data_IF_656639080833
#
_entry.id   IF_656639080833
#
_cell.length_a   1.000
_cell.length_b   1.000
_cell.length_c   1.000
_cell.angle_alpha   90.00
_cell.angle_beta   90.00
_cell.angle_gamma   90.00
#
_symmetry.space_group_name_H-M   'P 1'
#
loop_
_entity.id
_entity.type
_entity.pdbx_description
1 polymer ?
2 branched ?
3 branched ?
4 non-polymer ?
5 non-polymer ?
6 non-polymer ?
7 non-polymer ?
8 non-polymer ?
9 water ?
#
# COMPACT_ATOMS: atom_id res chain seq x y z
N UNK A 1 21.95 -11.16 -14.38
CA UNK A 1 20.45 -11.04 -14.21
C UNK A 1 19.92 -10.16 -15.34
N UNK A 2 18.68 -10.49 -15.76
CA UNK A 2 17.95 -9.68 -16.73
C UNK A 2 16.85 -8.96 -15.97
N UNK A 3 16.39 -7.87 -16.61
CA UNK A 3 15.26 -7.20 -16.05
C UNK A 3 14.04 -8.11 -16.08
N UNK A 4 13.25 -8.06 -14.99
CA UNK A 4 12.04 -8.85 -14.94
C UNK A 4 11.02 -8.25 -15.89
N UNK A 5 10.27 -9.12 -16.56
CA UNK A 5 9.15 -8.74 -17.38
C UNK A 5 7.88 -9.35 -16.79
N UNK A 6 6.79 -8.58 -16.88
CA UNK A 6 5.52 -9.00 -16.36
C UNK A 6 4.85 -9.89 -17.40
N UNK A 7 5.23 -11.14 -17.43
CA UNK A 7 4.80 -12.01 -18.51
C UNK A 7 3.63 -12.88 -18.11
N UNK A 8 3.30 -12.95 -16.82
CA UNK A 8 2.33 -13.90 -16.34
C UNK A 8 1.05 -13.14 -15.95
N UNK A 9 -0.04 -13.89 -15.89
CA UNK A 9 -1.26 -13.38 -15.34
C UNK A 9 -1.40 -13.72 -13.85
N UNK A 10 -2.46 -13.26 -13.22
CA UNK A 10 -2.70 -13.59 -11.80
C UNK A 10 -3.19 -15.01 -11.69
N UNK A 11 -2.78 -15.68 -10.63
CA UNK A 11 -3.34 -16.93 -10.26
C UNK A 11 -4.81 -16.71 -9.87
N UNK A 12 -5.60 -17.78 -9.98
CA UNK A 12 -6.95 -17.70 -9.55
C UNK A 12 -6.95 -17.60 -8.03
N UNK A 13 -7.67 -16.62 -7.50
CA UNK A 13 -7.77 -16.37 -6.10
C UNK A 13 -9.04 -16.99 -5.55
N UNK A 14 -8.91 -18.10 -4.86
CA UNK A 14 -10.09 -18.74 -4.27
C UNK A 14 -10.15 -18.54 -2.76
N UNK A 15 -9.03 -18.14 -2.16
CA UNK A 15 -8.94 -17.78 -0.75
C UNK A 15 -7.55 -17.18 -0.51
N UNK A 16 -7.31 -16.82 0.75
CA UNK A 16 -6.06 -16.21 1.12
C UNK A 16 -5.46 -17.02 2.25
N UNK A 17 -4.13 -17.25 2.17
CA UNK A 17 -3.41 -17.97 3.19
C UNK A 17 -2.41 -17.03 3.87
N UNK A 18 -2.07 -17.33 5.10
CA UNK A 18 -1.13 -16.52 5.82
C UNK A 18 0.26 -16.60 5.14
N UNK A 19 0.89 -15.44 5.01
CA UNK A 19 2.20 -15.33 4.40
C UNK A 19 3.24 -14.89 5.41
N UNK A 20 2.96 -13.81 6.13
CA UNK A 20 3.88 -13.33 7.12
C UNK A 20 3.16 -12.54 8.18
N UNK A 21 3.77 -12.45 9.34
CA UNK A 21 3.21 -11.73 10.43
C UNK A 21 4.40 -11.42 11.35
N UNK A 22 4.54 -10.18 11.80
CA UNK A 22 5.74 -9.93 12.61
C UNK A 22 5.49 -9.80 14.10
N UNK A 23 4.26 -9.64 14.54
CA UNK A 23 4.01 -9.55 16.00
C UNK A 23 4.89 -8.48 16.64
N UNK A 24 5.11 -7.36 15.95
CA UNK A 24 6.13 -6.44 16.36
C UNK A 24 5.77 -5.77 17.70
N UNK A 25 4.51 -5.42 17.88
CA UNK A 25 4.15 -4.67 19.08
C UNK A 25 4.20 -5.61 20.29
N UNK A 26 3.75 -6.85 20.16
CA UNK A 26 3.90 -7.81 21.21
C UNK A 26 5.35 -7.97 21.60
N UNK A 27 6.19 -8.21 20.59
CA UNK A 27 7.61 -8.49 20.89
C UNK A 27 8.32 -7.25 21.42
N UNK A 28 7.98 -6.09 20.86
CA UNK A 28 8.59 -4.82 21.25
C UNK A 28 8.23 -4.33 22.63
N UNK A 29 7.27 -4.98 23.29
CA UNK A 29 6.98 -4.65 24.68
C UNK A 29 8.22 -4.88 25.53
N UNK A 30 9.11 -5.79 25.11
CA UNK A 30 10.31 -6.10 25.91
C UNK A 30 11.49 -6.47 25.02
N UNK A 31 11.61 -5.79 23.91
CA UNK A 31 12.79 -5.98 23.01
C UNK A 31 12.91 -4.69 22.21
N UNK A 32 14.06 -4.54 21.51
CA UNK A 32 14.42 -3.25 20.91
C UNK A 32 13.83 -3.12 19.52
N UNK A 33 12.53 -2.99 19.46
CA UNK A 33 11.81 -2.87 18.25
C UNK A 33 11.57 -1.39 17.93
N UNK A 34 11.83 -1.00 16.71
CA UNK A 34 11.62 0.34 16.25
C UNK A 34 10.11 0.60 16.11
N UNK A 35 9.73 1.83 16.46
CA UNK A 35 8.43 2.36 16.13
C UNK A 35 8.39 2.58 14.62
N UNK A 36 7.29 2.15 14.03
CA UNK A 36 7.12 2.27 12.59
C UNK A 36 5.71 2.72 12.30
N UNK A 37 5.47 3.01 11.04
CA UNK A 37 4.12 3.02 10.47
C UNK A 37 4.35 2.97 8.95
N UNK A 38 3.29 2.86 8.19
CA UNK A 38 3.33 2.78 6.74
C UNK A 38 4.20 1.62 6.27
N UNK A 39 3.90 0.41 6.70
CA UNK A 39 4.67 -0.75 6.30
C UNK A 39 4.26 -1.21 4.91
N UNK A 40 5.09 -2.10 4.34
CA UNK A 40 4.72 -2.82 3.13
C UNK A 40 5.66 -4.02 3.01
N UNK A 41 5.52 -4.71 1.90
CA UNK A 41 6.30 -5.90 1.64
C UNK A 41 6.79 -5.79 0.20
N UNK A 42 8.03 -6.26 -0.05
CA UNK A 42 8.53 -6.24 -1.38
C UNK A 42 9.54 -7.35 -1.54
N UNK A 43 9.54 -7.98 -2.73
CA UNK A 43 10.41 -9.08 -2.99
C UNK A 43 11.56 -8.70 -3.92
N UNK A 44 12.71 -9.26 -3.58
CA UNK A 44 13.86 -9.35 -4.47
C UNK A 44 13.81 -10.73 -5.11
N UNK A 45 14.66 -11.00 -6.13
CA UNK A 45 14.69 -12.34 -6.71
C UNK A 45 15.00 -13.47 -5.76
N UNK A 46 15.66 -13.16 -4.64
CA UNK A 46 16.08 -14.22 -3.75
C UNK A 46 15.56 -14.05 -2.33
N UNK A 47 14.66 -13.12 -2.09
CA UNK A 47 14.25 -12.91 -0.69
C UNK A 47 13.04 -11.98 -0.75
N UNK A 48 12.11 -12.12 0.19
CA UNK A 48 11.06 -11.10 0.39
C UNK A 48 11.28 -10.47 1.76
N UNK A 49 11.05 -9.15 1.85
CA UNK A 49 11.31 -8.43 3.06
C UNK A 49 10.12 -7.54 3.41
N UNK A 50 10.03 -7.26 4.70
CA UNK A 50 9.15 -6.22 5.20
C UNK A 50 9.86 -4.90 5.11
N UNK A 51 9.09 -3.83 4.87
CA UNK A 51 9.56 -2.48 4.77
C UNK A 51 8.63 -1.62 5.64
N UNK A 52 9.14 -0.47 6.09
CA UNK A 52 8.25 0.51 6.76
C UNK A 52 9.04 1.77 6.96
N UNK A 53 8.33 2.80 7.44
CA UNK A 53 8.96 4.01 7.85
C UNK A 53 9.18 4.00 9.35
N UNK A 54 10.43 3.87 9.74
CA UNK A 54 10.82 4.02 11.10
C UNK A 54 10.51 5.41 11.59
N UNK A 55 10.36 5.52 12.91
CA UNK A 55 10.30 6.79 13.62
C UNK A 55 11.59 7.10 14.38
N UNK A 56 12.63 6.30 14.22
CA UNK A 56 13.90 6.65 14.81
C UNK A 56 13.88 6.60 16.32
N UNK A 57 13.21 5.59 16.85
CA UNK A 57 13.12 5.36 18.30
C UNK A 57 12.55 3.97 18.46
N UNK A 58 12.84 3.30 19.58
CA UNK A 58 12.15 2.10 19.91
C UNK A 58 10.79 2.42 20.58
N UNK A 59 9.99 1.39 20.75
CA UNK A 59 8.64 1.61 21.21
C UNK A 59 8.62 1.77 22.73
N UNK A 60 9.55 1.12 23.45
CA UNK A 60 9.70 1.36 24.88
C UNK A 60 10.57 2.57 25.18
N UNK A 61 11.23 3.12 24.19
CA UNK A 61 12.03 4.29 24.34
C UNK A 61 11.17 5.51 24.63
N UNK A 62 11.75 6.43 25.41
CA UNK A 62 11.06 7.63 25.70
C UNK A 62 10.77 8.48 24.48
N UNK A 63 11.56 8.38 23.38
CA UNK A 63 11.32 9.13 22.22
C UNK A 63 10.11 8.60 21.43
N UNK A 64 9.48 7.54 21.90
CA UNK A 64 8.26 7.08 21.26
C UNK A 64 7.12 8.08 21.46
N UNK A 65 7.26 8.94 22.48
CA UNK A 65 6.22 9.94 22.72
C UNK A 65 6.17 10.90 21.55
N UNK A 66 5.04 11.03 20.86
CA UNK A 66 4.95 11.96 19.79
C UNK A 66 4.87 11.30 18.42
N UNK A 67 4.97 9.98 18.39
CA UNK A 67 5.13 9.28 17.14
C UNK A 67 3.81 9.12 16.41
N UNK A 68 2.72 9.71 16.89
CA UNK A 68 1.56 9.87 16.01
C UNK A 68 1.91 10.73 14.78
N UNK A 69 2.89 11.62 14.89
CA UNK A 69 3.21 12.60 13.86
C UNK A 69 3.83 11.87 12.66
N UNK A 70 3.42 12.29 11.48
CA UNK A 70 3.80 11.62 10.25
C UNK A 70 5.20 11.97 9.76
N UNK A 71 5.66 13.21 9.95
CA UNK A 71 6.82 13.69 9.21
C UNK A 71 7.78 14.31 10.17
N UNK A 72 8.95 13.74 10.26
CA UNK A 72 10.03 14.25 11.06
C UNK A 72 11.33 13.89 10.38
N UNK A 73 12.40 14.49 10.87
CA UNK A 73 13.73 14.24 10.42
C UNK A 73 14.27 12.89 10.88
N UNK A 74 13.52 12.15 11.68
CA UNK A 74 14.03 10.97 12.36
C UNK A 74 13.46 9.72 11.70
N UNK A 75 12.72 9.90 10.61
CA UNK A 75 12.13 8.77 9.88
C UNK A 75 13.04 8.30 8.77
N UNK A 76 12.90 7.01 8.46
CA UNK A 76 13.67 6.41 7.37
C UNK A 76 12.86 5.23 6.86
N UNK A 77 13.08 4.92 5.58
CA UNK A 77 12.62 3.67 5.06
C UNK A 77 13.59 2.58 5.51
N UNK A 78 13.05 1.59 6.18
CA UNK A 78 13.82 0.42 6.64
C UNK A 78 13.20 -0.84 6.04
N UNK A 79 14.07 -1.85 5.90
CA UNK A 79 13.61 -3.17 5.55
C UNK A 79 14.25 -4.15 6.50
N UNK A 80 13.58 -5.29 6.62
CA UNK A 80 14.01 -6.31 7.53
C UNK A 80 13.43 -7.64 7.10
N UNK A 81 13.97 -8.75 7.61
CA UNK A 81 13.53 -10.09 7.16
C UNK A 81 12.06 -10.35 7.39
N UNK A 82 11.48 -11.04 6.43
CA UNK A 82 10.07 -11.36 6.45
C UNK A 82 9.72 -12.02 7.77
N UNK A 83 8.68 -11.45 8.41
CA UNK A 83 8.07 -11.94 9.61
C UNK A 83 8.91 -11.75 10.88
N UNK A 84 10.13 -11.25 10.77
CA UNK A 84 10.77 -10.73 11.94
C UNK A 84 10.17 -9.38 12.31
N UNK A 85 10.37 -8.85 13.52
CA UNK A 85 9.96 -7.48 13.79
C UNK A 85 11.07 -6.54 13.37
N UNK A 86 10.76 -5.26 13.17
CA UNK A 86 11.76 -4.28 12.80
C UNK A 86 12.58 -3.82 13.99
N UNK A 87 13.71 -4.43 14.21
CA UNK A 87 14.48 -4.10 15.36
C UNK A 87 15.65 -3.17 15.02
N UNK A 88 16.21 -2.59 16.04
CA UNK A 88 17.35 -1.75 15.90
C UNK A 88 18.46 -2.50 15.20
N UNK A 89 18.58 -3.79 15.51
CA UNK A 89 19.74 -4.56 15.14
C UNK A 89 19.55 -5.29 13.80
N UNK A 90 18.35 -5.44 13.28
CA UNK A 90 18.15 -6.28 12.05
C UNK A 90 17.57 -5.38 10.96
N UNK A 91 17.34 -4.12 11.19
CA UNK A 91 16.67 -3.27 10.22
C UNK A 91 17.71 -2.57 9.35
N UNK A 92 17.56 -2.66 8.03
CA UNK A 92 18.46 -2.01 7.09
C UNK A 92 17.80 -0.75 6.61
N UNK A 93 18.52 0.36 6.73
CA UNK A 93 17.97 1.61 6.20
C UNK A 93 18.21 1.68 4.71
N UNK A 94 17.14 1.92 3.97
CA UNK A 94 17.14 2.06 2.54
C UNK A 94 17.39 3.51 2.14
N UNK A 95 16.77 4.44 2.87
CA UNK A 95 16.96 5.87 2.60
C UNK A 95 16.22 6.63 3.69
N UNK A 96 16.47 7.93 3.77
CA UNK A 96 15.94 8.76 4.84
C UNK A 96 14.76 9.54 4.32
N UNK A 97 13.68 9.59 5.11
CA UNK A 97 12.52 10.37 4.78
C UNK A 97 11.25 9.79 5.34
N UNK A 98 10.14 10.39 4.94
CA UNK A 98 8.85 10.17 5.55
C UNK A 98 7.73 9.80 4.58
N UNK A 99 8.13 9.45 3.34
CA UNK A 99 7.26 8.88 2.33
C UNK A 99 8.10 8.08 1.35
N UNK A 100 7.67 6.85 1.07
CA UNK A 100 8.58 6.00 0.29
C UNK A 100 7.86 5.09 -0.67
N UNK A 101 8.68 4.53 -1.59
CA UNK A 101 8.35 3.33 -2.32
C UNK A 101 9.66 2.60 -2.61
N UNK A 102 9.54 1.36 -3.07
CA UNK A 102 10.73 0.58 -3.35
C UNK A 102 10.29 -0.56 -4.24
N UNK A 103 11.15 -0.98 -5.17
CA UNK A 103 10.87 -2.14 -5.96
C UNK A 103 12.16 -2.65 -6.60
N UNK A 104 12.15 -3.95 -6.87
CA UNK A 104 13.27 -4.61 -7.56
C UNK A 104 12.89 -4.78 -9.02
N UNK A 105 13.86 -4.46 -9.88
CA UNK A 105 13.64 -4.58 -11.32
C UNK A 105 14.11 -5.90 -11.90
N UNK A 106 14.58 -6.81 -11.08
CA UNK A 106 15.17 -8.06 -11.55
C UNK A 106 16.66 -8.02 -11.51
N UNK A 107 17.24 -6.85 -11.67
CA UNK A 107 18.69 -6.68 -11.52
C UNK A 107 19.08 -6.13 -10.15
N UNK A 108 18.41 -5.04 -9.73
CA UNK A 108 18.68 -4.48 -8.44
C UNK A 108 17.44 -3.72 -8.00
N UNK A 109 17.53 -3.08 -6.85
CA UNK A 109 16.39 -2.43 -6.26
C UNK A 109 16.52 -0.91 -6.40
N UNK A 110 15.35 -0.30 -6.63
CA UNK A 110 15.17 1.13 -6.58
C UNK A 110 14.39 1.45 -5.29
N UNK A 111 14.86 2.44 -4.53
CA UNK A 111 14.12 2.89 -3.37
C UNK A 111 14.02 4.38 -3.47
N UNK A 112 12.86 4.91 -3.06
CA UNK A 112 12.60 6.35 -3.14
C UNK A 112 12.12 6.81 -1.79
N UNK A 113 12.73 7.88 -1.28
CA UNK A 113 12.34 8.47 -0.04
C UNK A 113 12.18 9.96 -0.28
N UNK A 114 11.16 10.54 0.34
CA UNK A 114 10.96 11.97 0.30
C UNK A 114 11.17 12.51 1.71
N UNK A 115 11.88 13.65 1.77
CA UNK A 115 12.04 14.31 3.04
C UNK A 115 11.91 15.79 2.81
N UNK A 116 11.90 16.52 3.94
CA UNK A 116 11.89 17.96 3.89
C UNK A 116 10.70 18.49 4.66
N UNK A 117 10.65 19.83 4.77
CA UNK A 117 9.50 20.46 5.36
C UNK A 117 8.36 20.40 4.33
N UNK A 118 7.16 20.72 4.79
CA UNK A 118 6.01 20.58 3.91
C UNK A 118 6.08 21.37 2.61
N UNK A 119 6.70 22.55 2.66
CA UNK A 119 6.75 23.43 1.53
C UNK A 119 8.05 23.32 0.74
N UNK A 120 8.89 22.28 1.01
CA UNK A 120 10.18 22.26 0.36
C UNK A 120 10.76 20.83 0.39
N UNK A 121 9.87 19.88 0.15
CA UNK A 121 10.23 18.44 0.18
C UNK A 121 10.89 18.06 -1.14
N UNK A 122 11.65 16.97 -1.06
CA UNK A 122 12.32 16.45 -2.24
C UNK A 122 12.43 14.93 -2.11
N UNK A 123 12.32 14.28 -3.26
CA UNK A 123 12.52 12.85 -3.39
C UNK A 123 13.96 12.57 -3.82
N UNK A 124 14.51 11.53 -3.23
CA UNK A 124 15.81 10.96 -3.67
C UNK A 124 15.52 9.56 -4.12
N UNK A 125 15.99 9.28 -5.35
CA UNK A 125 15.82 8.00 -5.96
C UNK A 125 17.16 7.28 -5.90
N UNK A 126 17.14 6.15 -5.17
CA UNK A 126 18.29 5.29 -4.97
C UNK A 126 18.13 4.10 -5.88
N UNK A 127 19.26 3.67 -6.46
CA UNK A 127 19.27 2.48 -7.28
C UNK A 127 20.56 1.74 -7.00
N UNK A 128 20.44 0.44 -6.73
CA UNK A 128 21.61 -0.34 -6.33
C UNK A 128 22.27 0.27 -5.09
N UNK A 129 21.44 0.77 -4.17
CA UNK A 129 21.81 1.31 -2.88
C UNK A 129 22.69 2.55 -2.96
N UNK A 130 22.56 3.28 -4.04
CA UNK A 130 23.22 4.53 -4.23
C UNK A 130 22.25 5.57 -4.72
N UNK A 131 22.39 6.82 -4.31
CA UNK A 131 21.50 7.86 -4.80
C UNK A 131 21.82 8.16 -6.25
N UNK A 132 20.79 8.30 -7.10
CA UNK A 132 20.95 8.52 -8.52
C UNK A 132 20.29 9.83 -8.98
N UNK A 133 19.03 10.05 -8.61
CA UNK A 133 18.25 11.18 -9.10
C UNK A 133 17.58 11.82 -7.90
N UNK A 134 17.30 13.13 -8.03
CA UNK A 134 16.53 13.82 -7.05
C UNK A 134 15.46 14.62 -7.76
N UNK A 135 14.32 14.82 -7.08
CA UNK A 135 13.16 15.53 -7.64
C UNK A 135 12.68 16.48 -6.56
N UNK A 136 12.65 17.76 -6.90
CA UNK A 136 12.16 18.75 -5.96
C UNK A 136 10.63 18.86 -6.04
N UNK A 137 10.04 19.22 -4.90
CA UNK A 137 8.60 19.53 -4.84
C UNK A 137 8.23 20.45 -6.02
N UNK A 138 7.08 20.14 -6.64
CA UNK A 138 6.56 20.96 -7.73
C UNK A 138 5.38 21.81 -7.26
N UNK A 139 4.70 21.44 -6.18
CA UNK A 139 3.52 22.17 -5.68
C UNK A 139 3.72 22.71 -4.26
N UNK A 140 4.87 22.39 -3.61
CA UNK A 140 5.20 22.96 -2.35
C UNK A 140 4.17 22.64 -1.29
N UNK A 141 3.69 21.39 -1.33
CA UNK A 141 2.74 20.97 -0.33
C UNK A 141 2.78 19.44 -0.17
N UNK A 142 3.77 18.99 0.58
CA UNK A 142 3.90 17.58 1.00
C UNK A 142 3.96 16.68 -0.23
N UNK A 143 5.05 16.83 -0.97
CA UNK A 143 5.35 15.83 -1.98
C UNK A 143 5.35 14.45 -1.34
N UNK A 144 4.67 13.49 -2.00
CA UNK A 144 4.40 12.22 -1.30
C UNK A 144 4.17 11.14 -2.35
N UNK A 145 4.41 9.91 -1.92
CA UNK A 145 4.33 8.78 -2.86
C UNK A 145 3.56 7.61 -2.27
N UNK A 146 3.88 6.42 -2.75
CA UNK A 146 2.92 5.30 -2.67
C UNK A 146 2.76 4.71 -1.28
N UNK A 147 3.86 4.58 -0.54
CA UNK A 147 3.91 3.87 0.71
C UNK A 147 3.70 2.37 0.57
N UNK A 148 3.94 1.84 -0.65
CA UNK A 148 4.04 0.42 -0.87
C UNK A 148 4.91 0.22 -2.11
N UNK A 149 5.07 -1.02 -2.51
CA UNK A 149 6.05 -1.30 -3.55
C UNK A 149 5.59 -0.75 -4.89
N UNK A 150 6.57 -0.34 -5.69
CA UNK A 150 6.38 -0.13 -7.10
C UNK A 150 6.58 -1.45 -7.86
N UNK A 151 6.34 -1.42 -9.17
CA UNK A 151 6.43 -2.57 -10.03
C UNK A 151 7.23 -2.19 -11.25
N UNK A 152 8.08 -3.09 -11.75
CA UNK A 152 8.90 -2.83 -12.89
C UNK A 152 8.57 -3.80 -14.02
N UNK A 153 8.84 -3.32 -15.23
CA UNK A 153 8.71 -4.12 -16.43
C UNK A 153 9.84 -3.74 -17.38
N UNK A 154 10.68 -4.72 -17.70
CA UNK A 154 11.85 -4.50 -18.59
C UNK A 154 12.65 -3.29 -18.13
N UNK A 155 12.80 -3.12 -16.82
CA UNK A 155 13.59 -2.07 -16.26
C UNK A 155 12.85 -0.80 -15.96
N UNK A 156 11.62 -0.65 -16.50
CA UNK A 156 10.86 0.58 -16.35
C UNK A 156 9.96 0.40 -15.13
N UNK A 157 10.14 1.29 -14.15
CA UNK A 157 9.44 1.21 -12.88
C UNK A 157 8.65 2.51 -12.71
N UNK A 158 7.34 2.49 -12.97
CA UNK A 158 6.51 3.67 -12.79
C UNK A 158 6.25 3.89 -11.31
N UNK A 159 6.21 5.14 -10.93
CA UNK A 159 5.92 5.53 -9.57
C UNK A 159 4.96 6.69 -9.62
N UNK A 160 3.99 6.66 -8.72
CA UNK A 160 3.00 7.74 -8.64
C UNK A 160 3.32 8.61 -7.45
N UNK A 161 3.40 9.92 -7.71
CA UNK A 161 3.61 10.92 -6.70
C UNK A 161 2.47 11.94 -6.73
N UNK A 162 2.23 12.54 -5.59
CA UNK A 162 1.31 13.66 -5.48
C UNK A 162 1.99 14.77 -4.74
N UNK A 163 1.70 16.00 -5.17
CA UNK A 163 2.13 17.16 -4.42
C UNK A 163 0.97 18.16 -4.50
N UNK A 164 0.60 18.72 -3.36
CA UNK A 164 -0.52 19.62 -3.34
C UNK A 164 -1.48 19.23 -2.26
N UNK A 165 -2.67 19.83 -2.30
CA UNK A 165 -3.62 19.70 -1.28
C UNK A 165 -4.06 18.27 -1.10
N UNK A 166 -4.41 17.93 0.13
CA UNK A 166 -5.07 16.70 0.46
C UNK A 166 -6.60 16.83 0.45
N UNK A 167 -7.09 18.06 0.27
CA UNK A 167 -8.55 18.41 0.47
C UNK A 167 -9.06 19.22 -0.71
N UNK A 168 -8.45 19.03 -1.87
CA UNK A 168 -8.84 19.64 -3.08
C UNK A 168 -7.90 19.22 -4.19
N UNK A 169 -8.03 19.72 -5.40
CA UNK A 169 -7.19 19.27 -6.53
C UNK A 169 -5.71 19.37 -6.16
N UNK A 170 -4.94 18.37 -6.56
CA UNK A 170 -3.51 18.35 -6.34
C UNK A 170 -2.85 17.99 -7.68
N UNK A 171 -1.52 17.92 -7.68
CA UNK A 171 -0.76 17.71 -8.85
C UNK A 171 -0.07 16.33 -8.70
N UNK A 172 -0.70 15.35 -9.32
CA UNK A 172 -0.22 13.97 -9.31
C UNK A 172 0.58 13.79 -10.58
N UNK A 173 1.72 13.12 -10.46
CA UNK A 173 2.59 12.81 -11.57
C UNK A 173 2.96 11.32 -11.51
N UNK A 174 3.01 10.69 -12.68
CA UNK A 174 3.52 9.32 -12.85
C UNK A 174 4.92 9.42 -13.49
N UNK A 175 5.99 9.08 -12.74
CA UNK A 175 7.34 9.06 -13.17
C UNK A 175 7.67 7.66 -13.62
N UNK A 176 8.41 7.56 -14.70
CA UNK A 176 8.88 6.30 -15.22
C UNK A 176 10.39 6.30 -15.06
N UNK A 177 10.86 5.42 -14.17
CA UNK A 177 12.26 5.36 -13.85
C UNK A 177 12.86 4.13 -14.52
N UNK A 178 14.12 4.23 -14.87
CA UNK A 178 14.91 3.04 -15.25
C UNK A 178 16.33 3.27 -14.74
N UNK A 179 16.84 2.32 -13.95
CA UNK A 179 18.13 2.42 -13.32
C UNK A 179 18.20 3.72 -12.52
N UNK A 180 17.07 4.08 -11.92
CA UNK A 180 17.02 5.26 -11.04
C UNK A 180 16.99 6.57 -11.78
N UNK A 181 16.98 6.56 -13.10
CA UNK A 181 16.94 7.77 -13.91
C UNK A 181 15.52 7.96 -14.43
N UNK A 182 15.18 9.22 -14.65
CA UNK A 182 13.84 9.57 -15.15
C UNK A 182 13.85 9.39 -16.67
N UNK A 183 13.00 8.50 -17.17
CA UNK A 183 12.81 8.39 -18.59
C UNK A 183 11.80 9.42 -19.04
N UNK A 184 10.73 9.62 -18.27
CA UNK A 184 9.60 10.43 -18.65
C UNK A 184 8.82 10.65 -17.36
N UNK A 185 8.03 11.70 -17.32
CA UNK A 185 6.96 11.76 -16.38
C UNK A 185 5.74 12.36 -17.10
N UNK A 186 4.58 11.99 -16.60
CA UNK A 186 3.23 12.49 -17.10
C UNK A 186 2.43 13.03 -15.93
N UNK A 187 1.59 14.07 -16.15
CA UNK A 187 0.59 14.41 -15.16
C UNK A 187 -0.53 13.36 -15.24
N UNK A 188 -1.19 13.20 -14.10
CA UNK A 188 -2.35 12.34 -14.04
C UNK A 188 -3.34 12.76 -15.14
N UNK A 189 -3.88 11.75 -15.80
CA UNK A 189 -4.98 11.89 -16.77
C UNK A 189 -6.07 10.96 -16.33
N UNK A 190 -7.18 11.01 -17.08
CA UNK A 190 -8.30 10.19 -16.79
C UNK A 190 -9.28 10.86 -15.84
N UNK A 191 -10.11 10.06 -15.18
CA UNK A 191 -11.23 10.60 -14.44
C UNK A 191 -11.05 10.55 -12.94
N UNK A 192 -9.94 9.98 -12.42
CA UNK A 192 -9.69 10.10 -11.00
C UNK A 192 -9.45 11.56 -10.65
N UNK A 193 -10.08 12.06 -9.58
CA UNK A 193 -10.01 13.47 -9.29
C UNK A 193 -8.99 13.79 -8.22
N UNK A 194 -8.50 12.79 -7.48
CA UNK A 194 -7.50 12.99 -6.47
C UNK A 194 -6.86 11.63 -6.19
N UNK A 195 -5.54 11.64 -6.02
CA UNK A 195 -4.75 10.40 -5.89
C UNK A 195 -3.75 10.53 -4.76
N UNK A 196 -3.74 9.51 -3.91
CA UNK A 196 -2.70 9.36 -2.94
C UNK A 196 -2.44 7.87 -2.73
N UNK A 197 -1.22 7.56 -2.30
CA UNK A 197 -0.91 6.28 -1.69
C UNK A 197 -1.31 5.10 -2.58
N UNK A 198 -0.85 5.08 -3.81
CA UNK A 198 -1.20 4.03 -4.74
C UNK A 198 -0.58 2.68 -4.33
N UNK A 199 -1.36 1.62 -4.48
CA UNK A 199 -0.98 0.26 -4.23
C UNK A 199 -0.98 -0.48 -5.55
N UNK A 200 0.18 -1.01 -6.00
CA UNK A 200 0.30 -1.44 -7.37
C UNK A 200 0.62 -2.92 -7.46
N UNK A 201 0.30 -3.50 -8.61
CA UNK A 201 0.72 -4.86 -8.95
C UNK A 201 0.78 -4.92 -10.48
N UNK A 202 1.54 -5.87 -10.99
CA UNK A 202 1.73 -6.04 -12.43
C UNK A 202 1.34 -7.41 -12.90
N UNK A 203 0.82 -7.46 -14.13
CA UNK A 203 0.51 -8.72 -14.75
C UNK A 203 0.36 -8.44 -16.23
N UNK A 204 0.87 -9.38 -17.05
CA UNK A 204 0.89 -9.30 -18.51
C UNK A 204 1.04 -7.86 -18.99
N UNK A 205 2.20 -7.33 -18.62
CA UNK A 205 2.74 -6.08 -19.11
C UNK A 205 1.85 -4.88 -18.87
N UNK A 206 1.11 -4.94 -17.77
CA UNK A 206 0.28 -3.82 -17.33
C UNK A 206 0.40 -3.70 -15.83
N UNK A 207 0.49 -2.45 -15.33
CA UNK A 207 0.56 -2.20 -13.91
C UNK A 207 -0.75 -1.55 -13.51
N UNK A 208 -1.35 -2.10 -12.47
CA UNK A 208 -2.63 -1.59 -11.92
C UNK A 208 -2.36 -1.05 -10.54
N UNK A 209 -2.79 0.19 -10.32
CA UNK A 209 -2.62 0.83 -9.04
C UNK A 209 -3.99 1.22 -8.49
N UNK A 210 -4.26 0.85 -7.25
CA UNK A 210 -5.49 1.22 -6.56
C UNK A 210 -5.11 2.21 -5.49
N UNK A 211 -5.76 3.37 -5.48
CA UNK A 211 -5.27 4.49 -4.74
C UNK A 211 -6.33 5.00 -3.76
N UNK A 212 -6.02 6.15 -3.17
CA UNK A 212 -6.90 6.79 -2.19
C UNK A 212 -7.22 8.17 -2.75
N UNK A 213 -8.53 8.45 -2.92
CA UNK A 213 -8.99 9.80 -3.21
C UNK A 213 -9.32 10.44 -1.88
N UNK A 214 -8.37 11.19 -1.34
CA UNK A 214 -8.59 11.70 -0.01
C UNK A 214 -9.67 12.81 -0.02
N UNK A 215 -9.81 13.48 -1.13
CA UNK A 215 -10.64 14.68 -1.18
C UNK A 215 -12.12 14.34 -1.09
N UNK A 216 -12.60 13.52 -2.01
CA UNK A 216 -14.05 13.31 -2.17
C UNK A 216 -14.51 11.86 -2.15
N UNK A 217 -13.66 10.91 -2.53
CA UNK A 217 -14.17 9.63 -3.01
C UNK A 217 -14.08 8.54 -1.97
N UNK A 218 -15.15 7.77 -1.79
CA UNK A 218 -15.10 6.60 -0.94
C UNK A 218 -14.99 5.32 -1.73
N UNK A 219 -15.14 5.44 -3.05
CA UNK A 219 -14.64 4.48 -4.03
C UNK A 219 -13.15 4.82 -4.23
N UNK A 220 -12.39 3.86 -4.72
CA UNK A 220 -10.98 4.12 -4.88
C UNK A 220 -10.68 4.37 -6.34
N UNK A 221 -9.80 5.33 -6.57
CA UNK A 221 -9.29 5.54 -7.91
C UNK A 221 -8.33 4.41 -8.31
N UNK A 222 -8.30 4.15 -9.61
CA UNK A 222 -7.50 3.09 -10.16
C UNK A 222 -6.72 3.74 -11.30
N UNK A 223 -5.40 3.59 -11.27
CA UNK A 223 -4.55 4.01 -12.37
C UNK A 223 -4.01 2.75 -13.03
N UNK A 224 -4.11 2.66 -14.35
CA UNK A 224 -3.59 1.54 -15.08
C UNK A 224 -2.51 2.05 -16.03
N UNK A 225 -1.31 1.46 -15.91
CA UNK A 225 -0.15 1.95 -16.52
C UNK A 225 0.38 0.93 -17.50
N UNK A 226 0.72 1.38 -18.68
CA UNK A 226 1.42 0.61 -19.69
C UNK A 226 2.88 1.01 -19.59
N UNK A 227 3.76 0.18 -19.01
CA UNK A 227 5.13 0.58 -18.78
C UNK A 227 6.02 0.51 -20.02
N UNK A 228 5.48 0.00 -21.12
CA UNK A 228 6.22 -0.02 -22.38
C UNK A 228 5.97 1.29 -23.13
N UNK A 229 4.70 1.61 -23.31
CA UNK A 229 4.33 2.89 -23.93
C UNK A 229 4.59 4.07 -23.01
N UNK A 230 4.68 3.79 -21.70
CA UNK A 230 4.74 4.78 -20.64
C UNK A 230 3.58 5.75 -20.72
N UNK A 231 2.39 5.17 -20.67
CA UNK A 231 1.14 5.89 -20.67
C UNK A 231 0.25 5.29 -19.61
N UNK A 232 -0.80 6.01 -19.25
CA UNK A 232 -1.69 5.51 -18.26
C UNK A 232 -3.11 6.03 -18.49
N UNK A 233 -4.04 5.37 -17.78
CA UNK A 233 -5.46 5.79 -17.68
C UNK A 233 -5.78 5.86 -16.20
N UNK A 234 -6.88 6.52 -15.86
CA UNK A 234 -7.38 6.49 -14.50
C UNK A 234 -8.90 6.50 -14.57
N UNK A 235 -9.45 5.92 -13.54
CA UNK A 235 -10.92 5.85 -13.28
C UNK A 235 -11.12 5.50 -11.84
N UNK A 236 -12.33 5.16 -11.44
CA UNK A 236 -12.58 4.65 -10.13
C UNK A 236 -13.05 3.22 -10.21
N UNK A 237 -12.90 2.46 -9.13
CA UNK A 237 -13.61 1.21 -9.02
C UNK A 237 -15.12 1.53 -9.05
N UNK A 238 -15.81 0.92 -10.02
CA UNK A 238 -17.24 1.18 -10.32
C UNK A 238 -18.15 0.58 -9.21
N UNK A 239 -17.70 -0.48 -8.56
CA UNK A 239 -18.54 -1.29 -7.68
C UNK A 239 -19.11 -0.45 -6.57
N UNK A 240 -20.36 -0.75 -6.17
CA UNK A 240 -20.90 -0.14 -4.96
C UNK A 240 -20.34 -0.73 -3.67
N UNK A 241 -19.39 -1.70 -3.74
CA UNK A 241 -18.73 -2.14 -2.54
C UNK A 241 -17.61 -1.13 -2.28
N UNK A 242 -17.87 -0.13 -1.47
CA UNK A 242 -16.97 0.97 -1.29
C UNK A 242 -15.82 0.56 -0.36
N UNK A 243 -14.58 0.97 -0.72
CA UNK A 243 -13.47 0.37 0.01
C UNK A 243 -12.51 1.37 0.61
N UNK A 244 -12.81 2.67 0.62
CA UNK A 244 -12.02 3.58 1.44
C UNK A 244 -12.56 3.58 2.88
N UNK A 245 -11.94 4.41 3.71
CA UNK A 245 -12.35 4.51 5.10
C UNK A 245 -11.90 5.86 5.59
N UNK A 246 -12.75 6.58 6.35
CA UNK A 246 -14.17 6.34 6.54
C UNK A 246 -14.97 6.48 5.25
N UNK A 247 -16.19 5.94 5.25
CA UNK A 247 -16.96 5.89 4.06
C UNK A 247 -18.44 5.81 4.47
N UNK A 248 -19.32 6.12 3.54
CA UNK A 248 -20.75 5.89 3.80
C UNK A 248 -21.06 4.41 3.66
N UNK A 249 -22.26 4.03 4.05
CA UNK A 249 -22.70 2.70 3.82
C UNK A 249 -22.77 2.39 2.31
N UNK A 250 -22.69 1.11 1.97
CA UNK A 250 -22.61 0.70 0.63
C UNK A 250 -23.94 0.98 -0.07
N UNK A 251 -23.90 1.59 -1.25
CA UNK A 251 -25.07 1.78 -2.13
C UNK A 251 -25.31 0.51 -2.96
N UNK A 252 -26.26 0.62 -3.88
CA UNK A 252 -26.52 -0.42 -4.78
C UNK A 252 -25.83 -0.22 -6.12
N UNK A 253 -25.49 1.04 -6.45
CA UNK A 253 -24.80 1.35 -7.66
C UNK A 253 -23.70 2.37 -7.31
N UNK A 254 -22.49 2.11 -7.84
CA UNK A 254 -21.34 2.90 -7.54
C UNK A 254 -21.09 3.92 -8.64
N UNK A 255 -19.88 4.46 -8.73
CA UNK A 255 -19.52 5.43 -9.73
C UNK A 255 -18.20 5.05 -10.36
N UNK A 256 -18.17 5.04 -11.70
CA UNK A 256 -16.97 4.64 -12.51
C UNK A 256 -16.01 5.82 -12.70
N UNK A 257 -16.52 7.05 -12.85
CA UNK A 257 -15.74 8.14 -13.35
C UNK A 257 -15.80 9.38 -12.47
N UNK A 258 -16.23 9.23 -11.22
CA UNK A 258 -16.21 10.29 -10.28
C UNK A 258 -16.22 9.67 -8.89
N UNK A 259 -15.85 10.47 -7.90
CA UNK A 259 -15.77 10.05 -6.51
C UNK A 259 -17.19 9.77 -6.01
N UNK A 260 -17.33 8.68 -5.29
CA UNK A 260 -18.60 8.34 -4.66
C UNK A 260 -18.62 9.16 -3.39
N UNK A 261 -19.61 10.05 -3.23
CA UNK A 261 -19.56 11.04 -2.17
C UNK A 261 -20.08 10.57 -0.81
N UNK A 262 -19.94 11.47 0.18
CA UNK A 262 -20.45 11.17 1.48
C UNK A 262 -19.41 11.41 2.56
N UNK A 263 -18.12 11.29 2.24
CA UNK A 263 -17.08 11.51 3.17
C UNK A 263 -16.01 12.32 2.46
N UNK A 264 -15.58 13.42 3.08
CA UNK A 264 -14.59 14.29 2.49
C UNK A 264 -13.33 14.29 3.34
N UNK A 265 -12.21 14.58 2.69
CA UNK A 265 -10.96 14.94 3.31
C UNK A 265 -10.45 13.89 4.30
N UNK A 266 -10.52 12.62 3.90
CA UNK A 266 -9.99 11.58 4.71
C UNK A 266 -9.90 10.35 3.84
N UNK A 267 -9.27 9.30 4.42
CA UNK A 267 -9.16 8.06 3.66
C UNK A 267 -8.18 7.15 4.37
N UNK A 268 -7.84 6.07 3.66
CA UNK A 268 -6.82 5.15 4.14
C UNK A 268 -6.21 4.53 2.89
N UNK A 269 -4.91 4.23 2.95
CA UNK A 269 -4.33 3.48 1.83
C UNK A 269 -4.95 2.11 1.78
N UNK A 270 -5.24 1.63 0.56
CA UNK A 270 -5.78 0.31 0.36
C UNK A 270 -5.42 -0.25 -0.99
N UNK A 271 -6.08 -1.35 -1.35
CA UNK A 271 -5.64 -2.05 -2.58
C UNK A 271 -6.76 -2.87 -3.14
N UNK A 272 -6.58 -3.34 -4.37
CA UNK A 272 -7.47 -4.32 -4.92
C UNK A 272 -6.70 -5.14 -5.95
N UNK A 273 -7.28 -6.29 -6.32
CA UNK A 273 -6.81 -7.06 -7.49
C UNK A 273 -8.00 -7.05 -8.44
N UNK A 274 -7.78 -6.52 -9.63
CA UNK A 274 -8.89 -6.28 -10.58
C UNK A 274 -8.63 -7.13 -11.81
N UNK A 275 -9.32 -8.25 -11.90
CA UNK A 275 -8.98 -9.23 -12.91
C UNK A 275 -10.27 -9.97 -13.30
N UNK A 276 -11.28 -9.20 -13.76
CA UNK A 276 -12.52 -9.83 -14.18
C UNK A 276 -13.23 -10.49 -13.07
N UNK A 277 -13.61 -11.74 -13.27
CA UNK A 277 -14.30 -12.45 -12.23
C UNK A 277 -13.34 -12.81 -11.09
N UNK A 278 -12.03 -12.73 -11.34
CA UNK A 278 -11.03 -12.97 -10.32
C UNK A 278 -10.63 -11.67 -9.62
N UNK A 279 -11.61 -10.89 -9.21
CA UNK A 279 -11.41 -9.62 -8.61
C UNK A 279 -11.72 -9.70 -7.12
N UNK A 280 -10.76 -9.22 -6.36
CA UNK A 280 -10.90 -9.16 -4.91
C UNK A 280 -10.57 -7.76 -4.46
N UNK A 281 -11.38 -7.25 -3.52
CA UNK A 281 -11.21 -5.96 -2.94
C UNK A 281 -10.93 -6.09 -1.45
N UNK A 282 -10.00 -5.34 -0.92
CA UNK A 282 -9.91 -5.26 0.50
C UNK A 282 -10.58 -4.02 1.06
N UNK A 283 -11.00 -4.10 2.30
CA UNK A 283 -11.46 -2.93 3.01
C UNK A 283 -11.49 -3.17 4.51
N UNK A 284 -11.57 -2.06 5.24
CA UNK A 284 -11.84 -2.12 6.63
C UNK A 284 -13.26 -2.60 6.81
N UNK A 285 -13.55 -3.25 7.93
CA UNK A 285 -14.93 -3.65 8.17
C UNK A 285 -15.75 -2.43 8.61
N UNK A 286 -15.23 -1.67 9.54
CA UNK A 286 -15.88 -0.46 10.01
C UNK A 286 -15.98 0.52 8.87
N UNK A 287 -17.13 1.23 8.77
CA UNK A 287 -17.23 2.36 7.89
C UNK A 287 -16.66 3.64 8.51
N UNK A 288 -16.43 3.64 9.81
CA UNK A 288 -16.07 4.85 10.49
C UNK A 288 -14.59 4.94 10.85
N UNK A 289 -13.97 3.81 11.17
CA UNK A 289 -12.63 3.84 11.70
C UNK A 289 -11.82 2.71 11.08
N UNK A 290 -10.53 2.78 11.36
CA UNK A 290 -9.57 1.79 10.81
C UNK A 290 -9.60 0.55 11.69
N UNK A 291 -10.74 -0.15 11.58
CA UNK A 291 -11.09 -1.30 12.39
C UNK A 291 -11.52 -2.45 11.49
N UNK A 292 -10.96 -3.62 11.73
CA UNK A 292 -11.28 -4.77 10.95
C UNK A 292 -10.63 -4.73 9.57
N UNK A 293 -10.65 -5.87 8.91
CA UNK A 293 -10.23 -5.92 7.55
C UNK A 293 -10.84 -7.16 6.92
N UNK A 294 -11.30 -7.01 5.70
CA UNK A 294 -11.86 -8.12 4.99
C UNK A 294 -11.51 -8.04 3.51
N UNK A 295 -11.45 -9.22 2.90
CA UNK A 295 -11.35 -9.37 1.48
C UNK A 295 -12.70 -9.80 0.90
N UNK A 296 -13.13 -9.13 -0.14
CA UNK A 296 -14.40 -9.51 -0.83
C UNK A 296 -14.10 -9.78 -2.29
N UNK A 297 -14.66 -10.90 -2.73
CA UNK A 297 -14.60 -11.24 -4.12
C UNK A 297 -15.74 -10.51 -4.81
N UNK A 298 -15.43 -9.61 -5.70
CA UNK A 298 -16.44 -8.75 -6.29
C UNK A 298 -16.19 -8.81 -7.78
N UNK A 299 -16.77 -9.80 -8.46
CA UNK A 299 -16.50 -9.96 -9.88
C UNK A 299 -16.74 -8.68 -10.69
N UNK A 300 -15.78 -8.34 -11.52
CA UNK A 300 -15.84 -7.18 -12.38
C UNK A 300 -16.05 -5.87 -11.62
N UNK A 301 -15.48 -5.73 -10.41
CA UNK A 301 -15.62 -4.53 -9.64
C UNK A 301 -15.22 -3.31 -10.42
N UNK A 302 -14.17 -3.42 -11.25
CA UNK A 302 -13.66 -2.24 -11.90
C UNK A 302 -14.68 -1.63 -12.85
N UNK A 303 -15.46 -2.48 -13.52
CA UNK A 303 -16.26 -2.07 -14.66
C UNK A 303 -17.76 -2.19 -14.42
N UNK A 304 -18.18 -2.88 -13.37
CA UNK A 304 -19.63 -3.18 -13.19
C UNK A 304 -20.12 -2.39 -11.99
N UNK A 305 -20.96 -1.38 -12.25
CA UNK A 305 -21.35 -0.44 -11.23
C UNK A 305 -22.44 -0.97 -10.29
N UNK A 306 -22.82 -2.22 -10.45
CA UNK A 306 -23.71 -2.87 -9.50
C UNK A 306 -23.09 -4.11 -8.85
N UNK A 307 -21.80 -4.39 -9.13
CA UNK A 307 -21.15 -5.62 -8.68
C UNK A 307 -21.17 -5.74 -7.15
N UNK A 308 -21.54 -6.93 -6.65
CA UNK A 308 -21.58 -7.18 -5.25
C UNK A 308 -20.76 -8.43 -4.94
N UNK A 309 -20.50 -8.68 -3.67
CA UNK A 309 -19.63 -9.80 -3.32
C UNK A 309 -20.21 -11.17 -3.61
N UNK A 310 -19.38 -12.07 -4.06
CA UNK A 310 -19.78 -13.48 -4.23
C UNK A 310 -19.04 -14.40 -3.27
N UNK A 311 -18.08 -13.88 -2.50
CA UNK A 311 -17.28 -14.68 -1.60
C UNK A 311 -16.49 -13.68 -0.79
N UNK A 312 -16.01 -14.10 0.35
CA UNK A 312 -15.20 -13.24 1.12
C UNK A 312 -14.33 -13.95 2.11
N UNK A 313 -13.48 -13.16 2.76
CA UNK A 313 -12.62 -13.68 3.81
C UNK A 313 -12.35 -12.59 4.82
N UNK A 314 -12.60 -12.86 6.11
CA UNK A 314 -12.25 -11.94 7.17
C UNK A 314 -10.74 -12.08 7.43
N UNK A 315 -10.04 -10.96 7.51
CA UNK A 315 -8.61 -10.96 7.82
C UNK A 315 -8.38 -10.52 9.25
N UNK A 316 -9.07 -9.45 9.66
CA UNK A 316 -8.96 -8.88 10.99
C UNK A 316 -10.38 -8.57 11.46
N UNK A 317 -10.69 -9.06 12.68
CA UNK A 317 -12.06 -8.78 13.18
C UNK A 317 -12.26 -7.29 13.38
N UNK A 318 -13.55 -6.89 13.33
CA UNK A 318 -13.89 -5.49 13.54
C UNK A 318 -13.65 -5.03 14.98
N UNK A 319 -13.34 -5.96 15.90
CA UNK A 319 -12.95 -5.58 17.23
C UNK A 319 -11.44 -5.41 17.37
N UNK A 320 -10.69 -5.47 16.24
CA UNK A 320 -9.27 -5.23 16.26
C UNK A 320 -8.92 -4.12 15.27
N UNK A 321 -7.85 -3.42 15.56
CA UNK A 321 -7.40 -2.31 14.76
C UNK A 321 -6.70 -2.78 13.49
N UNK A 322 -6.96 -2.05 12.42
CA UNK A 322 -6.26 -2.30 11.13
C UNK A 322 -5.52 -1.00 10.81
N UNK A 323 -5.50 -0.60 9.54
CA UNK A 323 -4.62 0.45 9.04
C UNK A 323 -4.48 0.37 7.57
N UNK A 324 -3.36 0.87 7.10
CA UNK A 324 -3.06 0.84 5.69
C UNK A 324 -3.00 -0.60 5.21
N UNK A 325 -3.30 -0.77 3.93
CA UNK A 325 -3.12 -2.05 3.29
C UNK A 325 -2.59 -1.83 1.89
N UNK A 326 -1.91 -2.85 1.34
CA UNK A 326 -1.30 -2.67 0.04
C UNK A 326 -0.98 -4.01 -0.57
N UNK A 327 -0.68 -3.95 -1.87
CA UNK A 327 -0.39 -5.11 -2.71
C UNK A 327 1.10 -5.27 -2.91
N UNK A 328 1.47 -6.52 -3.09
CA UNK A 328 2.80 -6.89 -3.60
C UNK A 328 2.63 -8.28 -4.19
N UNK A 329 3.60 -8.67 -5.03
CA UNK A 329 3.69 -10.05 -5.45
C UNK A 329 5.15 -10.45 -5.52
N UNK A 330 5.37 -11.76 -5.45
CA UNK A 330 6.69 -12.31 -5.72
C UNK A 330 6.80 -12.61 -7.22
N UNK A 331 7.32 -11.67 -7.96
CA UNK A 331 7.47 -11.80 -9.38
C UNK A 331 8.50 -12.84 -9.76
N UNK A 332 9.25 -13.36 -8.81
CA UNK A 332 10.30 -14.31 -9.08
C UNK A 332 9.99 -15.72 -8.57
N UNK A 333 8.74 -16.00 -8.29
CA UNK A 333 8.34 -17.30 -7.88
C UNK A 333 8.29 -18.24 -9.06
N UNK A 334 8.23 -19.53 -8.76
CA UNK A 334 8.08 -20.57 -9.77
C UNK A 334 6.63 -20.65 -10.23
N UNK A 335 6.39 -21.19 -11.40
CA UNK A 335 5.04 -21.46 -11.78
C UNK A 335 4.58 -20.58 -12.92
N UNK A 336 3.30 -20.71 -13.24
CA UNK A 336 2.78 -20.22 -14.45
C UNK A 336 2.08 -18.89 -14.26
N UNK A 337 1.81 -18.49 -13.01
CA UNK A 337 1.06 -17.29 -12.72
C UNK A 337 1.65 -16.57 -11.50
N UNK A 338 1.31 -15.29 -11.38
CA UNK A 338 1.70 -14.50 -10.23
C UNK A 338 0.64 -14.65 -9.15
N UNK A 339 1.08 -14.94 -7.93
CA UNK A 339 0.21 -15.08 -6.78
C UNK A 339 -0.01 -13.71 -6.09
N UNK A 340 -1.24 -13.24 -6.11
CA UNK A 340 -1.59 -12.02 -5.45
C UNK A 340 -1.25 -12.08 -3.97
N UNK A 341 -0.64 -11.01 -3.46
CA UNK A 341 -0.40 -10.93 -2.00
C UNK A 341 -0.81 -9.53 -1.54
N UNK A 342 -1.02 -9.42 -0.24
CA UNK A 342 -1.24 -8.13 0.35
C UNK A 342 -0.76 -8.14 1.80
N UNK A 343 -0.66 -6.94 2.35
CA UNK A 343 -0.45 -6.75 3.77
C UNK A 343 -1.53 -5.87 4.33
N UNK A 344 -1.66 -5.96 5.67
CA UNK A 344 -2.45 -5.00 6.48
C UNK A 344 -1.55 -4.54 7.61
N UNK A 345 -1.47 -3.23 7.72
CA UNK A 345 -0.85 -2.55 8.84
C UNK A 345 -1.82 -2.56 10.04
N UNK A 346 -1.37 -3.10 11.17
CA UNK A 346 -2.21 -3.20 12.37
C UNK A 346 -1.77 -2.10 13.33
N UNK A 347 -2.41 -0.93 13.28
CA UNK A 347 -1.96 0.23 14.01
C UNK A 347 -2.34 0.11 15.47
N UNK A 348 -1.35 0.36 16.34
CA UNK A 348 -1.60 0.36 17.76
C UNK A 348 -1.17 1.69 18.29
N UNK A 349 -1.80 2.10 19.41
CA UNK A 349 -1.50 3.35 20.00
C UNK A 349 -2.38 4.47 19.50
N UNK A 350 -1.82 5.64 19.42
CA UNK A 350 -2.63 6.86 19.13
C UNK A 350 -3.05 6.86 17.67
N UNK A 351 -4.21 7.45 17.35
CA UNK A 351 -5.05 8.13 18.31
C UNK A 351 -6.08 7.25 19.01
N UNK A 352 -6.27 6.01 18.56
CA UNK A 352 -7.40 5.26 19.05
C UNK A 352 -7.16 4.69 20.44
N UNK A 353 -5.90 4.49 20.83
CA UNK A 353 -5.48 3.92 22.09
C UNK A 353 -4.60 4.97 22.74
N UNK A 354 -5.21 5.99 23.38
CA UNK A 354 -4.43 7.12 23.81
C UNK A 354 -3.94 7.04 25.24
N UNK A 355 -3.98 5.86 25.83
CA UNK A 355 -3.35 5.68 27.12
C UNK A 355 -1.83 5.53 27.00
N UNK A 356 -1.35 5.24 25.78
CA UNK A 356 0.06 5.31 25.47
C UNK A 356 0.27 6.57 24.67
N UNK A 357 1.54 7.00 24.62
CA UNK A 357 1.91 8.23 23.94
C UNK A 357 2.48 8.03 22.54
N UNK A 358 2.56 6.76 22.12
CA UNK A 358 3.15 6.41 20.85
C UNK A 358 2.06 5.91 19.92
N UNK A 359 2.49 5.79 18.66
CA UNK A 359 1.77 5.13 17.58
C UNK A 359 2.74 4.18 16.87
N UNK A 360 2.34 2.94 16.72
CA UNK A 360 3.23 2.02 15.99
C UNK A 360 2.30 1.05 15.29
N UNK A 361 2.85 -0.03 14.72
CA UNK A 361 2.04 -0.98 14.07
C UNK A 361 2.75 -2.33 14.06
N UNK A 362 1.97 -3.37 13.78
CA UNK A 362 2.58 -4.60 13.29
C UNK A 362 1.99 -4.90 11.92
N UNK A 363 2.46 -5.99 11.36
CA UNK A 363 2.12 -6.36 9.99
C UNK A 363 1.54 -7.75 9.97
N UNK A 364 0.47 -7.92 9.18
CA UNK A 364 0.08 -9.27 8.73
C UNK A 364 0.00 -9.22 7.20
N UNK A 365 0.32 -10.35 6.59
CA UNK A 365 0.39 -10.43 5.14
C UNK A 365 -0.12 -11.78 4.73
N UNK A 366 -0.76 -11.84 3.58
CA UNK A 366 -1.37 -13.06 3.06
C UNK A 366 -1.17 -13.11 1.57
N UNK A 367 -1.23 -14.32 1.03
CA UNK A 367 -1.21 -14.44 -0.40
C UNK A 367 -2.37 -15.33 -0.80
N UNK A 368 -2.62 -15.35 -2.11
CA UNK A 368 -3.80 -16.09 -2.58
C UNK A 368 -3.48 -17.56 -2.69
N UNK A 369 -4.56 -18.35 -2.54
CA UNK A 369 -4.56 -19.78 -2.75
C UNK A 369 -5.60 -20.11 -3.82
N UNK A 370 -5.29 -21.11 -4.63
CA UNK A 370 -6.34 -21.71 -5.48
C UNK A 370 -7.22 -22.68 -4.74
N UNK A 371 -6.90 -23.03 -3.48
CA UNK A 371 -7.82 -23.78 -2.65
C UNK A 371 -8.81 -22.84 -2.01
N UNK A 372 -9.89 -23.43 -1.48
CA UNK A 372 -10.81 -22.64 -0.67
C UNK A 372 -10.55 -22.89 0.80
N UNK A 373 -9.58 -22.18 1.37
CA UNK A 373 -9.08 -22.46 2.67
C UNK A 373 -9.95 -21.85 3.74
N UNK A 374 -9.90 -22.51 4.89
CA UNK A 374 -10.48 -21.98 6.09
C UNK A 374 -9.88 -20.66 6.48
N UNK A 375 -10.65 -19.81 7.15
CA UNK A 375 -10.17 -18.48 7.54
C UNK A 375 -9.98 -18.37 9.05
N UNK A 376 -8.91 -17.65 9.43
CA UNK A 376 -8.69 -17.21 10.79
C UNK A 376 -8.70 -15.70 10.78
N UNK A 377 -8.66 -15.06 11.93
CA UNK A 377 -8.46 -13.65 11.99
C UNK A 377 -7.08 -13.44 12.60
N UNK A 378 -6.46 -12.31 12.26
CA UNK A 378 -5.04 -12.05 12.54
C UNK A 378 -4.85 -10.70 13.16
N UNK A 379 -5.14 -10.57 14.46
CA UNK A 379 -4.91 -9.31 15.12
C UNK A 379 -3.45 -9.07 15.48
N UNK A 380 -3.18 -7.83 15.85
CA UNK A 380 -1.85 -7.48 16.27
C UNK A 380 -1.40 -8.33 17.46
N UNK A 381 -2.28 -8.42 18.45
CA UNK A 381 -2.09 -9.34 19.58
C UNK A 381 -1.48 -8.74 20.83
N UNK A 382 -1.08 -7.47 20.78
CA UNK A 382 -0.49 -6.84 21.96
C UNK A 382 -1.59 -6.33 22.90
N UNK A 383 -1.25 -6.34 24.19
CA UNK A 383 -2.12 -5.76 25.26
C UNK A 383 -1.58 -4.41 25.62
N UNK A 384 -2.33 -3.35 25.28
CA UNK A 384 -1.95 -1.99 25.57
C UNK A 384 -1.66 -1.78 27.05
N UNK A 385 -2.42 -2.47 27.90
CA UNK A 385 -2.28 -2.36 29.38
C UNK A 385 -0.82 -2.63 29.79
N UNK A 386 -0.12 -3.51 29.05
CA UNK A 386 1.25 -3.87 29.40
C UNK A 386 2.23 -2.73 29.22
N UNK A 387 1.87 -1.76 28.40
CA UNK A 387 2.74 -0.64 28.07
C UNK A 387 2.54 0.55 29.01
N UNK A 388 1.60 0.40 29.95
CA UNK A 388 1.29 1.53 30.85
C UNK A 388 2.16 1.50 32.09
#
# INVERSE_FOLDING_TARGET
RDFNNLTKGLCTINSWHIYGKDNAVRIGEDSDVLVTREPYVSCDPDECRFYALSQGTTIRGKHSNGTIHDRSQYRALISWPLSSPPTVYNSRVECIGWSSTSCHDGKTRMSICISGPNNNASAVIWYNRRPVTEINTWARNILRTQESECVCHNGVCPVVFTDGSATGPAETRIYYFKEGKILKWEPLAGTAKHIEECSCYGERAEITCTCRDNWQGSNRPVIRIDPVAMTHTSQYICSPVLTDNPRPNDPTVGKCNDPYPGNNNNGVKGFSYLDGVNTWLGRTISIASRSGYEMLKVPNALTDDKSKPTQGQTIVLNTDWSGYSGSFMDYWAEGECYRACFYVELIRGRPKEDKVWWTSNSIVSMCSSTEFLGQWDWPDGAKIEYFL
#
